data_IF_045377702857
#
_entry.id   IF_045377702857
#
_cell.length_a   1.000
_cell.length_b   1.000
_cell.length_c   1.000
_cell.angle_alpha   90.00
_cell.angle_beta   90.00
_cell.angle_gamma   90.00
#
_symmetry.space_group_name_H-M   'P 1'
#
loop_
_entity.id
_entity.type
_entity.pdbx_description
1 polymer ?
#
# COMPACT_ATOMS: atom_id res chain seq x y z
N UNK A 1 3.39 24.80 68.53
CA UNK A 1 3.89 25.88 67.99
C UNK A 1 4.00 26.15 66.63
N UNK A 2 2.84 26.28 65.66
CA UNK A 2 2.81 27.81 65.22
C UNK A 2 3.88 28.18 64.69
N UNK A 3 3.63 28.56 63.18
CA UNK A 3 2.93 29.73 62.65
C UNK A 3 3.10 29.68 61.01
N UNK A 4 2.35 30.05 60.50
CA UNK A 4 1.70 30.61 59.44
C UNK A 4 3.02 31.55 58.74
N UNK A 5 2.74 32.33 57.32
CA UNK A 5 1.75 32.81 56.65
C UNK A 5 2.63 33.05 55.34
N UNK A 6 1.88 32.66 53.95
CA UNK A 6 0.73 32.92 52.67
C UNK A 6 0.96 34.75 52.65
N UNK A 7 0.76 35.51 51.32
CA UNK A 7 1.27 35.28 50.34
C UNK A 7 1.62 36.97 49.98
N UNK A 8 2.39 37.47 48.39
CA UNK A 8 2.49 38.30 47.92
C UNK A 8 2.01 38.73 47.11
N UNK A 9 0.86 38.79 45.85
CA UNK A 9 -0.04 40.21 45.40
C UNK A 9 0.91 40.49 44.12
N UNK A 10 0.52 40.65 43.33
CA UNK A 10 -0.38 41.12 42.22
C UNK A 10 0.29 42.92 42.02
N UNK A 11 0.59 42.65 40.43
CA UNK A 11 -0.12 44.27 40.42
C UNK A 11 -0.41 44.21 38.51
N UNK A 12 -1.70 44.74 38.35
CA UNK A 12 -2.45 44.72 37.31
C UNK A 12 -2.19 46.40 36.54
N UNK A 13 -1.13 46.47 35.71
CA UNK A 13 -1.40 48.08 34.87
C UNK A 13 -2.75 47.81 34.02
N UNK A 14 -3.28 48.55 34.46
CA UNK A 14 -4.62 49.30 33.78
C UNK A 14 -4.17 51.02 33.48
N UNK A 15 -4.91 51.84 32.43
CA UNK A 15 -4.78 52.98 32.01
C UNK A 15 -3.77 53.29 31.28
N UNK A 16 -4.00 53.77 29.87
CA UNK A 16 -5.40 55.05 29.77
C UNK A 16 -6.52 54.99 29.16
N UNK A 17 -7.40 55.53 29.24
CA UNK A 17 -8.46 56.16 28.66
C UNK A 17 -7.89 57.61 28.70
N UNK A 18 -8.16 58.44 27.68
CA UNK A 18 -7.96 60.00 27.39
C UNK A 18 -9.24 59.73 27.73
N UNK A 19 -10.31 60.57 28.82
CA UNK A 19 -10.72 61.44 29.22
C UNK A 19 -10.36 62.62 28.57
N UNK A 20 -11.53 63.96 28.38
CA UNK A 20 -12.51 64.06 28.98
C UNK A 20 -13.02 65.54 27.54
N UNK A 21 -14.27 65.93 27.72
CA UNK A 21 -14.78 67.05 28.20
C UNK A 21 -16.52 67.10 27.80
N UNK A 22 -17.41 67.19 28.65
CA UNK A 22 -18.54 67.92 27.98
C UNK A 22 -19.06 69.21 28.30
N UNK A 23 -19.52 69.99 27.81
CA UNK A 23 -20.95 70.63 28.77
C UNK A 23 -21.20 71.99 27.19
N UNK A 24 -22.74 71.95 27.59
CA UNK A 24 -23.47 72.79 27.50
C UNK A 24 -24.01 74.18 26.21
N UNK A 25 -25.13 74.40 25.88
CA UNK A 25 -26.02 75.29 25.44
C UNK A 25 -25.71 75.84 24.63
N UNK A 26 -27.38 75.19 23.54
CA UNK A 26 -28.65 76.58 23.30
C UNK A 26 -28.07 77.56 22.27
N UNK A 27 -28.43 77.74 20.83
CA UNK A 27 -29.09 79.02 20.52
C UNK A 27 -30.29 78.45 18.72
N UNK A 28 -31.13 78.81 19.81
CA UNK A 28 -32.14 78.95 18.78
C UNK A 28 -32.71 80.03 17.96
N UNK A 29 -32.98 79.96 16.66
CA UNK A 29 -33.97 80.80 15.39
C UNK A 29 -32.77 80.95 14.33
N UNK A 30 -33.56 80.56 13.56
CA UNK A 30 -34.75 81.49 12.69
C UNK A 30 -35.64 80.16 12.14
N UNK A 31 -37.07 79.90 12.14
CA UNK A 31 -37.85 79.21 11.41
C UNK A 31 -37.75 80.14 9.75
N UNK A 32 -37.03 79.51 8.58
CA UNK A 32 -37.48 80.41 7.04
C UNK A 32 -38.90 79.21 6.79
N UNK A 33 -39.79 79.83 6.29
CA UNK A 33 -40.38 79.67 6.12
C UNK A 33 -40.33 79.27 4.53
N UNK A 34 -40.18 78.10 3.79
CA UNK A 34 -40.46 77.41 2.64
C UNK A 34 -41.17 76.51 2.44
N UNK A 35 -42.24 76.77 1.52
CA UNK A 35 -43.06 76.51 1.26
C UNK A 35 -43.44 74.88 0.91
N UNK A 36 -44.01 74.28 1.62
CA UNK A 36 -44.67 72.78 1.50
C UNK A 36 -45.09 72.53 0.11
N UNK A 37 -44.34 72.31 -1.24
CA UNK A 37 -45.03 72.19 -2.40
C UNK A 37 -45.12 70.89 -2.55
N UNK A 38 -46.94 70.35 -2.29
CA UNK A 38 -47.17 69.33 -2.26
C UNK A 38 -47.10 68.26 -4.21
N UNK A 39 -46.37 68.49 -4.19
CA UNK A 39 -45.81 67.19 -5.65
C UNK A 39 -45.78 65.99 -4.41
N UNK A 40 -46.24 64.51 -4.76
CA UNK A 40 -45.82 63.43 -4.42
C UNK A 40 -45.06 62.82 -5.41
N UNK A 41 -43.88 63.14 -4.80
CA UNK A 41 -42.50 62.10 -5.55
C UNK A 41 -42.45 60.96 -4.97
N UNK A 42 -43.60 60.34 -6.06
CA UNK A 42 -43.69 58.45 -5.76
C UNK A 42 -42.46 58.04 -6.22
N UNK A 43 -41.98 57.35 -4.93
CA UNK A 43 -40.84 56.50 -5.08
C UNK A 43 -40.27 55.88 -6.49
N UNK A 44 -39.83 55.64 -6.95
CA UNK A 44 -39.49 54.66 -7.98
C UNK A 44 -39.71 53.46 -7.66
N UNK A 45 -40.34 52.75 -8.69
CA UNK A 45 -40.90 51.26 -8.12
C UNK A 45 -40.20 50.62 -7.82
N UNK A 46 -40.32 50.18 -6.77
CA UNK A 46 -39.29 49.05 -6.43
C UNK A 46 -39.51 47.73 -7.78
N UNK A 47 -38.56 47.71 -8.39
CA UNK A 47 -38.72 46.86 -9.83
C UNK A 47 -38.76 45.21 -8.88
N UNK A 48 -39.74 44.86 -8.66
CA UNK A 48 -39.58 43.52 -8.05
C UNK A 48 -38.26 42.38 -8.74
N UNK A 49 -37.36 42.27 -7.99
CA UNK A 49 -36.39 41.66 -8.33
C UNK A 49 -37.25 40.08 -8.39
N UNK A 50 -37.62 39.73 -9.81
CA UNK A 50 -38.55 38.45 -9.72
C UNK A 50 -37.07 37.28 -9.61
N UNK A 51 -36.86 37.06 -8.50
CA UNK A 51 -35.62 36.12 -8.46
C UNK A 51 -36.28 34.98 -8.93
N UNK A 52 -36.12 34.62 -9.86
CA UNK A 52 -36.65 33.15 -10.49
C UNK A 52 -36.97 32.27 -9.61
N UNK A 53 -37.53 31.26 -9.55
CA UNK A 53 -37.74 30.16 -8.45
C UNK A 53 -37.00 29.27 -9.24
N UNK A 54 -36.42 29.01 -10.45
CA UNK A 54 -36.08 27.97 -11.27
C UNK A 54 -33.97 28.01 -10.93
N UNK A 55 -33.53 29.25 -10.50
CA UNK A 55 -32.53 29.67 -9.88
C UNK A 55 -32.08 28.25 -8.45
N UNK A 56 -32.75 28.19 -7.64
CA UNK A 56 -33.25 27.68 -6.57
C UNK A 56 -33.60 26.39 -6.69
N UNK A 57 -34.70 26.30 -7.49
CA UNK A 57 -34.73 24.98 -8.03
C UNK A 57 -33.76 24.32 -8.55
N UNK A 58 -32.78 24.20 -9.15
CA UNK A 58 -31.94 23.93 -10.10
C UNK A 58 -30.32 23.83 -9.03
N UNK A 59 -30.54 24.61 -8.25
CA UNK A 59 -29.58 24.58 -7.23
C UNK A 59 -30.26 22.99 -6.16
N UNK A 60 -31.21 22.95 -6.05
CA UNK A 60 -32.13 22.29 -5.21
C UNK A 60 -31.75 20.51 -5.92
N UNK A 61 -32.19 20.23 -7.29
CA UNK A 61 -31.94 19.81 -7.95
C UNK A 61 -30.27 18.72 -8.08
N UNK A 62 -29.77 19.72 -8.27
CA UNK A 62 -28.12 19.84 -8.15
C UNK A 62 -27.17 18.54 -6.36
N UNK A 63 -28.49 19.13 -5.88
CA UNK A 63 -27.91 18.68 -4.22
C UNK A 63 -29.01 17.04 -4.52
N UNK A 64 -29.80 16.86 -4.49
CA UNK A 64 -30.30 15.79 -4.77
C UNK A 64 -29.59 15.34 -5.91
N UNK A 65 -28.91 15.81 -6.60
CA UNK A 65 -28.17 14.49 -8.02
C UNK A 65 -27.26 14.18 -7.27
N UNK A 66 -26.53 15.22 -6.39
CA UNK A 66 -25.66 14.70 -5.72
C UNK A 66 -25.10 13.98 -4.42
N UNK A 67 -26.34 14.07 -4.05
CA UNK A 67 -27.04 13.11 -3.08
C UNK A 67 -26.96 11.67 -3.38
N UNK A 68 -27.83 11.71 -4.32
CA UNK A 68 -28.06 9.94 -5.41
C UNK A 68 -26.79 9.51 -6.06
N UNK A 69 -25.69 10.36 -6.44
CA UNK A 69 -24.39 10.04 -7.11
C UNK A 69 -23.74 9.41 -5.92
N UNK A 70 -23.51 10.26 -4.36
CA UNK A 70 -22.95 9.72 -3.20
C UNK A 70 -23.54 8.65 -2.58
N UNK A 71 -24.72 8.30 -3.36
CA UNK A 71 -25.59 7.33 -2.63
C UNK A 71 -25.33 6.02 -3.30
N UNK A 72 -24.97 5.72 -4.92
CA UNK A 72 -24.62 5.38 -5.66
C UNK A 72 -23.26 4.74 -5.38
N UNK A 73 -22.35 5.50 -5.25
CA UNK A 73 -21.03 5.21 -5.20
C UNK A 73 -20.87 4.32 -3.94
N UNK A 74 -21.80 5.04 -2.47
CA UNK A 74 -21.14 4.33 -1.37
C UNK A 74 -22.11 2.93 -1.60
N UNK A 75 -23.16 2.37 -2.31
CA UNK A 75 -23.46 1.50 -2.68
C UNK A 75 -22.45 0.81 -3.34
N UNK A 76 -22.26 1.06 -4.45
CA UNK A 76 -20.14 0.78 -4.86
C UNK A 76 -19.54 0.41 -3.88
N UNK A 77 -19.07 1.24 -3.19
CA UNK A 77 -18.24 1.38 -2.00
C UNK A 77 -18.31 0.31 -0.80
N UNK A 78 -19.35 0.39 -0.43
CA UNK A 78 -20.06 -1.24 0.94
C UNK A 78 -19.07 -2.16 1.12
N UNK A 79 -18.77 -2.74 0.16
CA UNK A 79 -17.73 -4.00 0.33
C UNK A 79 -16.24 -3.47 0.85
N UNK A 80 -15.67 -1.85 0.29
CA UNK A 80 -14.47 -1.96 0.38
C UNK A 80 -14.60 -1.49 2.45
N UNK A 81 -15.73 -1.04 2.91
CA UNK A 81 -15.41 -0.90 3.88
C UNK A 81 -16.29 -1.76 4.99
N UNK A 82 -17.00 -2.38 4.86
CA UNK A 82 -17.31 -4.04 5.26
C UNK A 82 -17.00 -5.12 4.88
N UNK A 83 -16.12 -5.67 5.42
CA UNK A 83 -15.62 -6.80 5.11
C UNK A 83 -16.70 -8.45 5.54
N UNK A 84 -17.98 -8.08 6.24
CA UNK A 84 -18.54 -8.68 6.90
C UNK A 84 -19.51 -8.73 8.06
N UNK A 85 -20.39 -9.49 8.46
CA UNK A 85 -20.50 -9.38 9.76
C UNK A 85 -21.19 -10.38 10.68
N UNK A 86 -21.12 -10.60 12.13
CA UNK A 86 -20.87 -11.73 12.83
C UNK A 86 -22.42 -11.32 14.05
N UNK A 87 -23.70 -12.58 13.88
CA UNK A 87 -24.31 -11.96 14.37
C UNK A 87 -25.05 -10.25 14.40
N UNK A 88 -25.21 -9.94 13.21
CA UNK A 88 -25.96 -8.39 13.44
C UNK A 88 -24.59 -7.61 13.80
N UNK A 89 -23.41 -7.69 14.60
CA UNK A 89 -22.09 -6.95 14.20
C UNK A 89 -21.68 -6.60 13.18
N UNK A 90 -21.01 -5.64 12.32
CA UNK A 90 -20.76 -5.40 11.03
C UNK A 90 -18.86 -5.64 11.39
N UNK A 91 -17.96 -6.61 10.20
CA UNK A 91 -16.77 -6.57 10.53
C UNK A 91 -16.06 -5.25 9.84
N UNK A 92 -15.10 -4.21 10.35
CA UNK A 92 -15.01 -3.36 8.90
C UNK A 92 -13.61 -4.17 8.37
N UNK A 93 -13.61 -3.59 7.26
CA UNK A 93 -12.34 -3.86 6.33
C UNK A 93 -11.33 -3.99 6.93
N UNK A 94 -11.12 -2.33 7.58
CA UNK A 94 -9.60 -1.89 8.09
C UNK A 94 -9.52 -3.14 9.22
N UNK A 95 -10.40 -3.21 10.28
CA UNK A 95 -9.76 -4.67 11.24
C UNK A 95 -9.36 -5.59 10.45
N UNK A 96 -10.19 -6.12 9.50
CA UNK A 96 -9.46 -7.22 9.02
C UNK A 96 -8.19 -7.21 8.03
N UNK A 97 -7.96 -6.29 7.21
CA UNK A 97 -6.86 -5.52 7.03
C UNK A 97 -5.79 -5.29 7.75
N UNK A 98 -6.03 -5.07 8.86
CA UNK A 98 -5.17 -4.36 10.13
C UNK A 98 -4.93 -6.00 10.85
N UNK A 99 -5.04 -6.78 11.10
CA UNK A 99 -4.81 -8.23 11.84
C UNK A 99 -4.62 -9.08 10.37
N UNK A 100 -5.05 -8.76 8.84
CA UNK A 100 -3.82 -10.03 7.97
C UNK A 100 -2.43 -9.11 8.11
N UNK A 101 -2.65 -8.06 8.01
CA UNK A 101 -0.77 -7.03 7.81
C UNK A 101 -0.35 -7.33 9.21
N UNK A 102 -0.78 -7.31 10.59
CA UNK A 102 -0.32 -8.02 11.79
C UNK A 102 0.37 -9.50 11.17
N UNK A 103 -0.49 -9.84 11.00
CA UNK A 103 0.20 -11.69 10.57
C UNK A 103 0.60 -11.92 9.36
N UNK A 104 0.89 -11.11 8.23
CA UNK A 104 1.34 -11.70 6.89
C UNK A 104 2.03 -10.37 6.42
N UNK A 105 1.83 -9.17 6.89
CA UNK A 105 2.32 -8.19 6.07
C UNK A 105 3.40 -8.18 5.93
N UNK A 106 4.44 -8.31 7.13
CA UNK A 106 5.92 -8.38 6.90
C UNK A 106 6.64 -9.25 5.96
N UNK A 107 6.13 -10.74 5.95
CA UNK A 107 6.16 -11.45 5.32
C UNK A 107 5.57 -11.16 3.53
N UNK A 108 4.82 -10.43 3.46
CA UNK A 108 4.24 -10.48 1.65
C UNK A 108 4.99 -8.91 1.32
N UNK A 109 5.56 -7.97 2.34
CA UNK A 109 6.77 -6.94 2.25
C UNK A 109 7.79 -7.42 1.70
N UNK A 110 8.29 -8.55 3.03
CA UNK A 110 9.39 -9.18 2.30
C UNK A 110 9.60 -10.05 1.20
N UNK A 111 8.73 -10.53 0.23
CA UNK A 111 8.58 -11.20 -0.46
C UNK A 111 8.57 -10.52 -1.98
N UNK A 112 7.63 -9.02 -1.67
CA UNK A 112 7.98 -7.91 -2.25
C UNK A 112 9.32 -7.32 -2.82
N UNK A 113 9.82 -6.84 -1.62
CA UNK A 113 10.74 -6.24 -1.51
C UNK A 113 12.34 -7.20 -2.74
N UNK A 114 12.25 -8.65 -2.35
CA UNK A 114 13.09 -9.23 -3.09
C UNK A 114 12.95 -9.48 -4.48
N UNK A 115 11.04 -9.65 -4.88
CA UNK A 115 10.99 -9.45 -5.81
C UNK A 115 11.73 -8.37 -7.07
N UNK A 116 11.34 -7.12 -6.04
CA UNK A 116 12.11 -6.09 -6.70
C UNK A 116 13.83 -5.63 -6.93
N UNK A 117 13.66 -6.55 -5.88
CA UNK A 117 15.45 -6.56 -6.01
C UNK A 117 16.16 -7.24 -6.86
N UNK A 118 15.12 -8.60 -7.47
CA UNK A 118 15.78 -9.30 -8.45
C UNK A 118 15.73 -8.73 -9.39
N UNK A 119 14.23 -8.15 -9.99
CA UNK A 119 13.78 -7.64 -11.20
C UNK A 119 14.80 -5.99 -11.41
N UNK A 120 15.40 -5.57 -10.84
CA UNK A 120 16.43 -4.76 -10.51
C UNK A 120 17.79 -5.25 -11.22
N UNK A 121 18.24 -6.21 -10.29
CA UNK A 121 19.48 -6.62 -10.56
C UNK A 121 19.35 -7.74 -12.23
N UNK A 122 18.70 -7.86 -12.26
CA UNK A 122 18.37 -8.49 -13.63
C UNK A 122 18.67 -7.70 -14.85
N UNK A 123 17.35 -6.53 -14.86
CA UNK A 123 17.87 -4.91 -15.70
C UNK A 123 19.05 -4.45 -16.08
N UNK A 124 19.71 -4.30 -14.58
CA UNK A 124 21.38 -4.13 -14.15
C UNK A 124 22.11 -5.12 -15.40
N UNK A 125 22.13 -6.25 -15.40
CA UNK A 125 23.03 -7.50 -15.59
C UNK A 125 22.61 -7.90 -16.90
N UNK A 126 21.09 -6.95 -18.05
CA UNK A 126 20.82 -7.20 -19.24
C UNK A 126 20.22 -8.88 -19.18
N UNK A 127 20.05 -9.44 -18.36
CA UNK A 127 19.18 -11.04 -18.29
C UNK A 127 17.85 -10.91 -18.22
N UNK A 128 17.84 -11.33 -20.05
CA UNK A 128 16.54 -11.87 -20.25
C UNK A 128 15.59 -13.12 -20.19
N UNK A 129 14.70 -13.57 -19.71
CA UNK A 129 14.46 -15.22 -19.95
C UNK A 129 13.28 -14.80 -21.07
N UNK A 130 13.75 -15.69 -22.09
CA UNK A 130 12.29 -15.38 -23.60
C UNK A 130 11.20 -16.90 -23.14
N UNK A 131 10.22 -16.22 -23.59
CA UNK A 131 9.41 -17.28 -23.49
C UNK A 131 9.49 -19.14 -23.92
N UNK A 132 10.43 -18.94 -24.82
CA UNK A 132 10.79 -20.04 -25.56
C UNK A 132 11.04 -20.85 -23.68
N UNK A 133 12.32 -20.23 -23.40
CA UNK A 133 13.01 -21.18 -22.17
C UNK A 133 11.66 -21.22 -20.68
N UNK A 134 11.06 -20.39 -20.97
CA UNK A 134 9.59 -20.49 -19.95
C UNK A 134 8.98 -22.18 -20.41
N UNK A 135 8.55 -22.01 -21.62
CA UNK A 135 7.81 -23.03 -22.20
C UNK A 135 8.67 -24.01 -22.25
N UNK A 136 10.24 -24.61 -22.68
CA UNK A 136 10.74 -25.58 -22.38
C UNK A 136 10.69 -25.86 -21.18
N UNK A 137 10.84 -25.68 -20.40
CA UNK A 137 10.52 -25.91 -18.33
C UNK A 137 9.35 -26.14 -18.14
N UNK A 138 8.58 -25.19 -18.58
CA UNK A 138 6.70 -25.87 -18.03
C UNK A 138 6.53 -27.36 -18.39
N UNK A 139 7.00 -27.25 -19.43
CA UNK A 139 6.98 -28.74 -20.46
C UNK A 139 7.58 -29.61 -19.56
N UNK A 140 9.31 -29.30 -18.42
CA UNK A 140 9.11 -30.51 -17.62
C UNK A 140 8.92 -31.03 -16.73
N UNK A 141 8.49 -29.55 -16.20
CA UNK A 141 7.53 -29.40 -14.97
C UNK A 141 6.34 -30.58 -15.20
N UNK A 142 5.32 -30.39 -16.56
CA UNK A 142 4.13 -30.69 -16.73
C UNK A 142 4.79 -32.17 -16.64
N UNK A 143 5.64 -32.50 -17.52
CA UNK A 143 6.27 -34.32 -17.36
C UNK A 143 6.63 -35.32 -15.76
N UNK A 144 6.98 -33.99 -14.88
CA UNK A 144 7.42 -34.22 -13.51
C UNK A 144 6.45 -34.28 -12.87
N UNK A 145 4.91 -34.12 -13.12
CA UNK A 145 3.65 -33.69 -12.57
C UNK A 145 3.08 -34.75 -12.96
N UNK A 146 3.50 -35.64 -14.40
CA UNK A 146 2.49 -36.96 -14.60
C UNK A 146 1.58 -36.63 -16.38
N UNK A 147 1.72 -35.35 -16.03
CA UNK A 147 0.79 -34.71 -17.96
C UNK A 147 0.49 -33.66 -17.62
N UNK A 148 -0.28 -33.14 -18.55
CA UNK A 148 -0.84 -31.69 -18.52
C UNK A 148 -1.86 -31.84 -17.53
N UNK A 149 -3.21 -32.71 -17.11
CA UNK A 149 -4.19 -33.13 -16.87
C UNK A 149 -3.78 -32.83 -15.30
N UNK A 150 -2.29 -33.99 -14.73
CA UNK A 150 -2.05 -33.43 -13.43
C UNK A 150 -2.11 -32.41 -12.79
N UNK A 151 -0.69 -31.88 -14.08
CA UNK A 151 -0.58 -30.17 -13.74
C UNK A 151 -1.58 -29.42 -13.52
N UNK A 152 -2.54 -29.48 -14.23
CA UNK A 152 -3.81 -28.59 -14.39
C UNK A 152 -4.57 -28.29 -12.75
N UNK A 153 -4.64 -30.23 -12.35
CA UNK A 153 -5.46 -30.30 -11.27
C UNK A 153 -4.59 -29.95 -10.13
N UNK A 154 -3.38 -30.09 -9.94
CA UNK A 154 -2.73 -29.28 -9.03
C UNK A 154 -2.58 -28.12 -9.13
N UNK A 155 -2.37 -26.99 -10.05
CA UNK A 155 -2.83 -25.51 -10.21
C UNK A 155 -4.21 -25.36 -9.61
N UNK A 156 -5.65 -26.13 -9.32
CA UNK A 156 -6.57 -26.00 -9.23
C UNK A 156 -6.71 -26.41 -7.67
N UNK A 157 -5.78 -26.76 -7.60
CA UNK A 157 -5.93 -27.20 -5.63
C UNK A 157 -5.25 -26.21 -5.17
N UNK A 158 -4.09 -25.33 -5.81
CA UNK A 158 -3.42 -24.57 -5.13
C UNK A 158 -3.78 -23.18 -5.36
N UNK A 159 -5.03 -22.93 -6.52
CA UNK A 159 -5.93 -21.53 -6.88
C UNK A 159 -5.32 -20.63 -7.54
N UNK A 160 -4.28 -21.42 -8.48
CA UNK A 160 -3.33 -20.52 -9.17
C UNK A 160 -4.17 -20.81 -10.63
N UNK A 161 -3.66 -19.81 -11.24
CA UNK A 161 -3.68 -19.79 -13.11
C UNK A 161 -2.51 -20.07 -13.42
N UNK A 162 -2.38 -21.12 -14.89
CA UNK A 162 -1.31 -21.06 -15.51
C UNK A 162 -0.67 -19.79 -15.71
N UNK A 163 -0.78 -18.74 -16.14
CA UNK A 163 -0.29 -17.49 -16.49
C UNK A 163 0.31 -16.89 -15.09
N UNK A 164 -0.04 -17.43 -13.64
CA UNK A 164 1.18 -17.25 -12.56
C UNK A 164 1.79 -18.42 -12.43
N UNK A 165 1.68 -19.54 -13.11
CA UNK A 165 2.42 -20.85 -12.79
C UNK A 165 3.84 -20.64 -13.62
N UNK A 166 3.48 -19.93 -15.05
CA UNK A 166 4.32 -19.75 -15.54
C UNK A 166 5.25 -18.36 -15.30
N UNK A 167 4.85 -17.35 -14.05
CA UNK A 167 5.57 -16.47 -14.34
C UNK A 167 6.39 -16.77 -13.03
N UNK A 168 5.81 -17.82 -12.12
CA UNK A 168 6.74 -18.57 -11.31
C UNK A 168 7.71 -19.15 -12.01
N UNK A 169 7.67 -19.77 -12.51
CA UNK A 169 8.62 -20.23 -13.57
C UNK A 169 9.53 -19.28 -14.12
N UNK A 170 9.35 -18.58 -14.99
CA UNK A 170 10.16 -17.44 -15.24
C UNK A 170 10.91 -16.39 -14.23
N UNK A 171 10.22 -16.23 -13.28
CA UNK A 171 11.22 -15.91 -11.59
C UNK A 171 12.12 -16.98 -11.31
N UNK A 172 11.89 -18.09 -11.75
CA UNK A 172 12.84 -19.01 -11.21
C UNK A 172 14.46 -19.09 -11.63
N UNK A 173 13.70 -19.40 -13.00
CA UNK A 173 14.90 -19.50 -14.15
C UNK A 173 15.40 -18.38 -14.14
N UNK A 174 14.44 -16.54 -13.86
CA UNK A 174 15.78 -15.55 -14.25
C UNK A 174 16.67 -15.63 -12.64
N UNK A 175 16.53 -15.83 -11.74
CA UNK A 175 17.31 -16.17 -10.41
C UNK A 175 18.16 -17.30 -10.79
N UNK A 176 18.03 -18.26 -11.24
CA UNK A 176 19.09 -19.61 -11.35
C UNK A 176 20.37 -18.80 -12.59
N UNK A 177 20.22 -18.32 -13.39
CA UNK A 177 20.39 -17.80 -14.62
C UNK A 177 21.69 -16.09 -13.85
N UNK A 178 20.97 -15.44 -12.92
CA UNK A 178 21.48 -14.08 -12.41
C UNK A 178 22.68 -14.97 -11.08
N UNK A 179 22.29 -16.10 -10.65
CA UNK A 179 23.17 -16.97 -9.66
C UNK A 179 24.40 -17.24 -10.24
N UNK A 180 24.04 -17.64 -11.69
CA UNK A 180 25.04 -18.51 -12.23
C UNK A 180 25.96 -17.66 -13.06
N UNK A 181 25.26 -16.66 -13.55
CA UNK A 181 26.55 -15.72 -13.84
C UNK A 181 27.42 -14.60 -12.81
N UNK A 182 26.84 -14.62 -11.68
CA UNK A 182 27.54 -13.81 -10.93
C UNK A 182 28.66 -14.96 -10.03
N UNK A 183 28.16 -15.86 -9.88
CA UNK A 183 28.65 -16.63 -8.94
C UNK A 183 28.78 -18.35 -9.87
N UNK A 184 30.32 -18.75 -9.95
CA UNK A 184 31.13 -20.02 -10.30
C UNK A 184 30.93 -20.89 -10.02
N UNK A 185 29.81 -21.91 -9.55
CA UNK A 185 29.46 -23.27 -9.42
C UNK A 185 29.75 -24.08 -9.52
N UNK A 186 31.29 -24.07 -8.98
CA UNK A 186 31.58 -25.81 -9.37
C UNK A 186 31.96 -27.03 -8.25
N UNK A 187 30.76 -28.22 -8.74
CA UNK A 187 31.44 -28.83 -7.33
C UNK A 187 32.37 -30.03 -7.68
N UNK A 188 33.40 -30.19 -7.01
CA UNK A 188 34.68 -30.98 -6.83
C UNK A 188 34.44 -32.23 -6.76
N UNK A 189 35.20 -33.03 -7.18
CA UNK A 189 34.63 -34.68 -7.58
C UNK A 189 35.17 -35.37 -5.64
N UNK A 190 36.11 -34.54 -5.17
CA UNK A 190 36.40 -34.41 -3.41
C UNK A 190 35.04 -34.40 -2.70
N UNK A 191 34.92 -32.93 -2.83
CA UNK A 191 33.32 -32.59 -2.52
C UNK A 191 31.96 -34.08 -2.59
N UNK A 192 31.77 -34.53 -3.44
CA UNK A 192 31.26 -35.67 -4.14
C UNK A 192 31.51 -36.94 -3.03
N UNK A 193 32.70 -37.12 -3.36
CA UNK A 193 33.01 -37.88 -2.13
C UNK A 193 32.95 -38.00 -0.70
N UNK A 194 33.51 -36.79 -0.32
CA UNK A 194 33.75 -36.26 0.89
C UNK A 194 32.39 -36.77 1.20
N UNK A 195 31.18 -36.34 0.99
CA UNK A 195 29.32 -36.74 1.16
C UNK A 195 29.05 -38.00 0.81
N UNK A 196 30.00 -38.09 0.14
CA UNK A 196 29.06 -40.12 -0.09
C UNK A 196 29.79 -40.80 0.79
N UNK A 197 31.25 -40.27 1.95
CA UNK A 197 31.50 -41.10 3.14
C UNK A 197 31.20 -40.72 4.29
N UNK A 198 30.61 -39.56 4.27
CA UNK A 198 29.50 -38.81 5.50
C UNK A 198 28.33 -39.20 5.71
N UNK A 199 27.27 -39.86 4.59
CA UNK A 199 26.66 -39.96 4.58
C UNK A 199 26.35 -41.68 4.18
N UNK A 200 26.99 -42.79 4.53
CA UNK A 200 27.44 -44.29 4.30
C UNK A 200 26.42 -45.07 4.46
N UNK A 201 25.25 -44.40 5.41
CA UNK A 201 24.39 -45.19 6.01
C UNK A 201 23.05 -44.85 5.03
N UNK A 202 23.05 -43.82 4.16
CA UNK A 202 21.97 -43.44 3.46
C UNK A 202 22.22 -44.42 1.66
N UNK A 203 23.78 -44.92 1.54
CA UNK A 203 24.34 -45.12 0.48
C UNK A 203 24.39 -46.93 0.68
N UNK A 204 23.94 -47.47 1.84
CA UNK A 204 24.94 -48.73 2.47
C UNK A 204 24.30 -49.69 1.33
N UNK A 205 23.91 -49.69 0.08
CA UNK A 205 23.53 -50.19 -0.78
C UNK A 205 24.40 -50.25 -2.01
N UNK A 206 24.39 -48.88 -2.36
CA UNK A 206 25.18 -48.26 -3.56
C UNK A 206 26.59 -47.86 -3.69
N UNK A 207 26.68 -48.32 -4.68
CA UNK A 207 28.57 -47.82 -5.39
C UNK A 207 28.38 -46.07 -5.70
N UNK A 208 29.66 -45.61 -5.29
CA UNK A 208 30.01 -44.40 -6.02
C UNK A 208 29.40 -43.85 -6.99
N UNK A 209 30.28 -44.70 -8.09
CA UNK A 209 29.76 -44.45 -9.67
C UNK A 209 28.60 -44.21 -9.73
N UNK A 210 27.43 -45.03 -9.06
CA UNK A 210 26.25 -45.24 -9.01
C UNK A 210 25.03 -43.58 -8.89
N UNK A 211 25.65 -43.24 -7.59
CA UNK A 211 25.41 -42.29 -7.23
C UNK A 211 26.13 -40.76 -7.24
N UNK A 212 27.24 -41.25 -7.92
CA UNK A 212 28.05 -40.32 -7.78
C UNK A 212 27.51 -38.43 -8.55
N UNK A 213 26.58 -38.92 -9.83
CA UNK A 213 26.02 -37.97 -10.53
C UNK A 213 24.67 -37.19 -9.64
N UNK A 214 23.91 -37.90 -9.06
CA UNK A 214 22.99 -37.42 -8.27
C UNK A 214 23.74 -36.69 -6.92
N UNK A 215 24.79 -37.45 -6.20
CA UNK A 215 25.10 -36.02 -5.42
C UNK A 215 25.86 -35.42 -5.41
N UNK A 216 26.69 -35.17 -6.83
CA UNK A 216 26.90 -33.78 -7.76
C UNK A 216 26.02 -32.79 -8.11
N UNK A 217 24.44 -33.03 -8.59
CA UNK A 217 23.38 -32.88 -8.76
C UNK A 217 22.85 -32.00 -7.13
N UNK A 218 23.01 -32.65 -6.45
CA UNK A 218 22.21 -32.42 -4.56
C UNK A 218 22.92 -31.50 -4.01
N UNK A 219 24.58 -31.75 -4.23
CA UNK A 219 25.59 -30.64 -3.76
C UNK A 219 25.68 -29.19 -4.89
N UNK A 220 25.38 -29.37 -6.16
CA UNK A 220 25.49 -28.17 -6.64
C UNK A 220 23.89 -27.47 -6.19
N UNK A 221 22.25 -28.29 -6.20
CA UNK A 221 21.51 -27.22 -5.88
C UNK A 221 21.72 -26.90 -4.64
N UNK A 222 22.52 -27.46 -3.61
CA UNK A 222 22.39 -26.85 -2.07
C UNK A 222 23.55 -25.04 -1.97
N UNK A 223 24.54 -25.73 -2.76
CA UNK A 223 25.33 -24.15 -3.28
C UNK A 223 24.59 -23.10 -3.86
N UNK A 224 23.79 -23.40 -5.46
CA UNK A 224 22.93 -22.66 -5.30
C UNK A 224 22.42 -22.02 -4.30
N UNK A 225 21.13 -22.74 -3.65
CA UNK A 225 20.29 -21.98 -2.79
C UNK A 225 21.42 -21.31 -1.94
N UNK A 226 22.03 -21.59 -1.02
CA UNK A 226 23.57 -21.15 -0.60
C UNK A 226 23.63 -19.43 -1.07
N UNK A 227 24.46 -19.38 -2.24
CA UNK A 227 24.85 -18.37 -2.69
C UNK A 227 23.91 -17.56 -3.47
N UNK A 228 22.43 -18.13 -3.21
CA UNK A 228 21.15 -17.45 -3.48
C UNK A 228 21.14 -16.65 -2.32
N UNK A 229 21.03 -16.99 -1.14
CA UNK A 229 20.86 -16.36 0.12
C UNK A 229 21.71 -15.25 0.26
N UNK A 230 23.07 -15.60 0.30
CA UNK A 230 23.79 -14.89 0.45
C UNK A 230 23.74 -13.71 -0.68
N UNK A 231 23.44 -13.68 -1.87
CA UNK A 231 23.20 -12.83 -2.69
C UNK A 231 22.20 -12.04 -2.59
N UNK A 232 20.78 -12.90 -2.30
CA UNK A 232 19.92 -11.69 -1.54
C UNK A 232 19.76 -10.66 -0.43
N UNK A 233 21.31 -11.42 0.56
CA UNK A 233 21.70 -10.79 1.46
C UNK A 233 22.48 -9.53 1.29
N UNK A 234 23.26 -9.30 -0.14
CA UNK A 234 24.03 -8.91 -0.70
C UNK A 234 23.44 -7.25 -0.90
N UNK A 235 22.68 -8.03 -2.21
CA UNK A 235 21.42 -7.17 -2.11
C UNK A 235 20.97 -6.14 -1.67
N UNK A 236 20.45 -6.91 -0.64
CA UNK A 236 19.49 -6.03 0.53
C UNK A 236 20.16 -5.10 0.90
N UNK A 237 21.56 -5.46 1.90
CA UNK A 237 22.42 -4.66 2.14
C UNK A 237 22.65 -2.85 2.06
N UNK A 238 22.64 -3.10 0.41
CA UNK A 238 23.14 -2.41 -0.44
C UNK A 238 21.78 -1.40 -1.20
N UNK A 239 20.36 -1.95 -0.62
CA UNK A 239 19.38 -1.26 -1.01
C UNK A 239 19.10 -0.31 -0.14
N UNK A 240 18.44 1.13 -0.64
CA UNK A 240 17.60 1.54 -0.02
C UNK A 240 16.19 1.07 0.35
N UNK A 241 15.85 0.50 1.25
CA UNK A 241 14.31 -0.38 1.94
C UNK A 241 13.97 0.42 2.81
N UNK A 242 12.82 1.66 2.70
CA UNK A 242 12.34 1.77 3.71
C UNK A 242 10.53 1.68 4.22
N UNK A 243 10.43 0.55 5.02
CA UNK A 243 8.93 0.26 5.29
C UNK A 243 8.00 1.03 5.98
N UNK A 244 6.97 1.65 5.81
CA UNK A 244 5.37 2.16 6.12
C UNK A 244 5.17 0.91 7.26
N UNK A 245 4.99 -0.19 7.09
CA UNK A 245 4.12 -1.11 7.75
C UNK A 245 4.21 -1.58 9.32
#
# INVERSE_FOLDING_TARGET
>A
MTKSMSPKTINKAKTEMSELKTKTKKSVKVIKKLRFDSSPESLPELKEIKRSPFGFALKLALIVVLGIALYLVAQKYRGYILAGTVNSSPISRWELNQKMSEKYGKQSFDEIVNQRLLDAELKKNNIVVSDKEVSDETAKIIKEYGGEEAFKAALSQYGLTEAKAKDSIRQSLSLKKIIEKNYKIEITDDQVKKYFDDNKTQFADKKFEDVSADIKNTLYQQEVYTKTQEWFTGIRKAAKIVPFI
#
